data_IF_504620352457
#
_entry.id   IF_504620352457
#
_cell.length_a   1.000
_cell.length_b   1.000
_cell.length_c   1.000
_cell.angle_alpha   90.00
_cell.angle_beta   90.00
_cell.angle_gamma   90.00
#
_symmetry.space_group_name_H-M   'P 1'
#
loop_
_entity.id
_entity.type
_entity.pdbx_description
1 polymer ?
#
# COMPACT_ATOMS: atom_id res chain seq x y z
N UNK A 1 -24.82 -17.02 -24.73
CA UNK A 1 -23.48 -17.45 -24.55
C UNK A 1 -22.92 -16.45 -23.63
N UNK A 2 -22.96 -15.72 -22.90
CA UNK A 2 -21.98 -14.73 -22.33
C UNK A 2 -22.05 -14.93 -21.05
N UNK A 3 -21.99 -16.47 -20.31
CA UNK A 3 -22.09 -16.75 -19.30
C UNK A 3 -20.44 -17.80 -18.78
N UNK A 4 -19.90 -17.81 -19.62
CA UNK A 4 -19.20 -18.49 -19.83
C UNK A 4 -17.37 -17.99 -19.72
N UNK A 5 -17.66 -16.30 -19.69
CA UNK A 5 -16.27 -15.95 -19.79
C UNK A 5 -16.13 -15.17 -17.97
N UNK A 6 -14.93 -15.36 -17.51
CA UNK A 6 -14.32 -14.68 -16.72
C UNK A 6 -13.65 -13.71 -16.75
N UNK A 7 -13.35 -12.26 -16.12
CA UNK A 7 -12.39 -11.66 -15.75
C UNK A 7 -11.63 -12.09 -14.58
N UNK A 8 -10.10 -11.93 -14.58
CA UNK A 8 -9.06 -12.09 -13.67
C UNK A 8 -8.36 -10.70 -13.33
N UNK A 9 -8.40 -10.27 -12.31
CA UNK A 9 -7.69 -9.19 -11.91
C UNK A 9 -6.85 -9.12 -10.98
N UNK A 10 -5.42 -7.96 -10.85
CA UNK A 10 -5.42 -7.66 -10.07
C UNK A 10 -4.33 -6.06 -9.74
N UNK A 11 -3.27 -6.08 -8.57
CA UNK A 11 -2.74 -4.57 -8.78
C UNK A 11 -1.76 -4.89 -9.19
N UNK A 12 -1.16 -4.00 -10.42
CA UNK A 12 0.33 -4.68 -10.53
C UNK A 12 1.61 -3.97 -9.65
N UNK A 13 1.90 -4.96 -8.87
CA UNK A 13 3.39 -4.10 -7.97
C UNK A 13 4.38 -3.37 -8.41
N UNK A 14 4.66 -3.80 -9.59
CA UNK A 14 5.65 -2.74 -10.54
C UNK A 14 5.13 -0.88 -10.60
N UNK A 15 4.35 -1.13 -10.81
CA UNK A 15 3.67 0.00 -11.71
C UNK A 15 2.08 0.94 -10.98
N UNK A 16 1.38 -0.02 -10.27
CA UNK A 16 0.71 0.62 -9.20
C UNK A 16 -1.00 -0.08 -10.12
N UNK A 17 -0.60 -0.11 -11.55
CA UNK A 17 -1.97 0.00 -12.83
C UNK A 17 -2.85 -1.14 -11.98
N UNK A 18 -4.26 -0.94 -12.45
CA UNK A 18 -5.27 -2.02 -12.62
C UNK A 18 -4.67 -3.11 -13.89
N UNK A 19 -4.61 -4.20 -13.44
CA UNK A 19 -4.66 -5.17 -14.96
C UNK A 19 -5.70 -6.52 -15.09
N UNK A 20 -6.48 -6.24 -15.60
CA UNK A 20 -7.72 -7.28 -16.14
C UNK A 20 -7.48 -8.19 -17.41
N UNK A 21 -7.87 -9.64 -17.33
CA UNK A 21 -8.11 -9.89 -18.84
C UNK A 21 -9.03 -10.75 -18.62
N UNK A 22 -10.10 -11.26 -19.42
CA UNK A 22 -11.11 -11.69 -19.82
C UNK A 22 -10.95 -13.51 -20.31
N UNK A 23 -11.29 -14.81 -19.94
CA UNK A 23 -10.93 -15.87 -20.22
C UNK A 23 -12.43 -16.58 -20.09
N UNK A 24 -12.39 -17.66 -21.13
CA UNK A 24 -13.35 -18.33 -21.34
C UNK A 24 -13.08 -19.51 -19.90
N UNK A 25 -14.27 -20.14 -19.18
CA UNK A 25 -14.14 -21.09 -17.80
C UNK A 25 -13.33 -22.45 -18.69
N UNK A 26 -13.61 -22.24 -20.41
CA UNK A 26 -13.27 -23.74 -21.44
C UNK A 26 -11.48 -23.90 -21.40
N UNK A 27 -11.49 -21.74 -21.62
CA UNK A 27 -9.95 -21.99 -21.77
C UNK A 27 -9.09 -21.73 -20.85
N UNK A 28 -9.34 -21.27 -19.52
CA UNK A 28 -8.98 -21.57 -18.51
C UNK A 28 -8.77 -22.86 -17.74
N UNK A 29 -9.88 -24.13 -17.88
CA UNK A 29 -9.81 -25.46 -18.11
C UNK A 29 -8.48 -26.32 -18.83
N UNK A 30 -8.59 -25.72 -20.18
CA UNK A 30 -7.88 -26.45 -21.19
C UNK A 30 -6.18 -26.14 -21.20
N UNK A 31 -6.31 -25.12 -20.66
CA UNK A 31 -4.87 -25.04 -20.96
C UNK A 31 -4.18 -23.32 -20.08
N UNK A 32 -2.78 -23.42 -19.35
CA UNK A 32 -2.54 -22.48 -18.37
C UNK A 32 -2.85 -21.20 -19.35
N UNK A 33 -3.32 -20.14 -18.26
CA UNK A 33 -3.61 -19.38 -19.06
C UNK A 33 -2.95 -18.22 -18.29
N UNK A 34 -1.91 -16.15 -19.12
CA UNK A 34 -1.64 -15.50 -18.16
C UNK A 34 -2.18 -14.26 -18.98
N UNK A 35 -2.20 -13.59 -18.09
CA UNK A 35 -2.65 -11.97 -18.10
C UNK A 35 -1.13 -11.18 -17.29
N UNK A 36 -0.92 -10.82 -18.82
CA UNK A 36 0.18 -9.92 -18.21
C UNK A 36 0.03 -8.50 -18.09
N UNK A 37 0.61 -7.79 -17.19
CA UNK A 37 0.55 -6.04 -17.45
C UNK A 37 1.57 -5.78 -18.50
N UNK A 38 0.84 -4.65 -18.96
CA UNK A 38 0.99 -3.51 -19.89
C UNK A 38 2.80 -2.79 -19.96
N UNK A 39 3.29 -2.56 -18.31
CA UNK A 39 4.39 -2.13 -17.74
C UNK A 39 5.34 -3.63 -18.23
N UNK A 40 4.94 -4.87 -18.24
CA UNK A 40 6.25 -5.86 -18.41
C UNK A 40 6.79 -6.40 -16.93
N UNK A 41 6.18 -6.02 -16.17
CA UNK A 41 6.75 -6.08 -15.17
C UNK A 41 5.70 -7.11 -14.16
N UNK A 42 4.70 -7.30 -14.24
CA UNK A 42 4.16 -8.86 -13.20
C UNK A 42 2.96 -9.67 -14.71
N UNK A 43 3.16 -10.96 -14.36
CA UNK A 43 1.84 -11.73 -14.78
C UNK A 43 1.61 -12.67 -14.19
N UNK A 44 0.09 -12.45 -13.92
CA UNK A 44 -1.02 -13.23 -13.03
C UNK A 44 -1.12 -14.87 -13.91
N UNK A 45 -0.66 -15.96 -13.56
CA UNK A 45 -0.92 -17.33 -13.71
C UNK A 45 -1.88 -18.15 -13.55
N UNK A 46 -2.80 -18.88 -14.37
CA UNK A 46 -3.47 -19.23 -13.83
C UNK A 46 -3.40 -20.80 -14.16
N UNK A 47 -3.68 -21.94 -13.43
CA UNK A 47 -3.25 -23.21 -13.95
C UNK A 47 -4.95 -24.01 -13.67
N UNK A 48 -5.15 -25.19 -13.85
CA UNK A 48 -5.91 -26.16 -13.90
C UNK A 48 -5.83 -27.61 -13.90
N UNK A 49 -5.56 -28.14 -12.62
CA UNK A 49 -4.92 -29.69 -11.97
C UNK A 49 -6.11 -30.67 -12.73
N UNK A 50 -7.58 -30.68 -13.11
CA UNK A 50 -8.84 -30.91 -13.17
C UNK A 50 -9.78 -31.57 -11.90
N UNK A 51 -9.31 -30.21 -10.61
CA UNK A 51 -10.19 -30.52 -9.45
C UNK A 51 -10.02 -29.22 -8.60
N UNK A 52 -9.24 -28.27 -9.04
CA UNK A 52 -8.71 -27.00 -8.74
C UNK A 52 -8.41 -25.76 -9.63
N UNK A 53 -8.35 -25.00 -9.52
CA UNK A 53 -7.56 -23.77 -10.27
C UNK A 53 -6.13 -23.58 -9.10
N UNK A 54 -5.38 -23.04 -9.71
CA UNK A 54 -4.03 -23.14 -9.05
C UNK A 54 -3.90 -21.28 -9.63
N UNK A 55 -3.72 -20.37 -8.84
CA UNK A 55 -3.33 -19.19 -9.41
C UNK A 55 -2.29 -18.24 -8.62
N UNK A 56 -1.25 -18.24 -9.54
CA UNK A 56 -0.04 -17.12 -8.68
C UNK A 56 -0.28 -15.62 -9.44
N UNK A 57 -0.92 -14.89 -7.90
CA UNK A 57 -1.04 -13.53 -7.78
C UNK A 57 0.03 -12.72 -7.87
N UNK A 58 0.35 -11.75 -8.51
CA UNK A 58 1.48 -10.58 -8.66
C UNK A 58 0.33 -9.50 -7.17
N UNK A 59 1.01 -9.36 -5.93
CA UNK A 59 0.37 -8.65 -4.90
C UNK A 59 1.15 -7.27 -5.28
N UNK A 60 -0.21 -6.22 -5.41
CA UNK A 60 0.01 -4.88 -5.46
C UNK A 60 0.18 -4.32 -4.21
N UNK A 61 -0.13 -5.24 -3.04
CA UNK A 61 -0.13 -4.51 -1.47
C UNK A 61 1.40 -4.81 -0.62
N UNK A 62 1.61 -5.83 -1.06
CA UNK A 62 3.11 -6.34 -0.29
C UNK A 62 4.33 -6.77 -1.39
N UNK A 63 3.94 -7.06 -2.97
CA UNK A 63 4.88 -6.85 -3.91
C UNK A 63 5.45 -8.37 -4.31
N UNK A 64 4.89 -9.47 -3.21
CA UNK A 64 5.34 -10.48 -3.73
C UNK A 64 3.92 -11.30 -4.67
N UNK A 65 4.40 -12.49 -4.86
CA UNK A 65 3.58 -13.31 -5.24
C UNK A 65 3.39 -14.07 -4.40
N UNK A 66 1.61 -14.51 -4.80
CA UNK A 66 0.88 -15.56 -3.98
C UNK A 66 0.57 -16.51 -4.30
N UNK A 67 0.59 -17.63 -4.15
CA UNK A 67 -0.04 -19.24 -4.21
C UNK A 67 -1.26 -19.37 -3.69
N UNK A 68 -2.31 -19.12 -4.51
CA UNK A 68 -3.77 -19.45 -4.10
C UNK A 68 -4.66 -20.48 -5.02
N UNK A 69 -4.93 -21.49 -4.51
CA UNK A 69 -6.14 -22.22 -4.99
C UNK A 69 -7.22 -21.95 -4.92
N UNK A 70 -8.78 -22.44 -5.43
CA UNK A 70 -9.38 -21.85 -5.51
C UNK A 70 -10.74 -23.43 -6.17
N UNK A 71 -11.54 -23.62 -5.83
CA UNK A 71 -12.62 -24.99 -6.35
C UNK A 71 -13.07 -24.00 -7.62
N UNK A 72 -13.37 -24.67 -8.28
CA UNK A 72 -14.07 -24.95 -9.53
C UNK A 72 -15.54 -23.57 -9.59
N UNK A 73 -16.00 -24.15 -8.29
CA UNK A 73 -17.13 -23.63 -8.13
C UNK A 73 -17.39 -22.13 -7.94
N UNK A 74 -16.04 -22.02 -7.34
CA UNK A 74 -15.75 -20.32 -7.16
C UNK A 74 -15.68 -19.54 -8.35
N UNK A 75 -14.73 -20.16 -9.05
CA UNK A 75 -14.48 -19.13 -10.64
C UNK A 75 -15.95 -19.29 -11.34
N UNK A 76 -16.69 -20.33 -11.41
CA UNK A 76 -17.83 -20.50 -12.29
C UNK A 76 -18.71 -19.22 -11.61
N UNK A 77 -18.77 -19.58 -10.24
CA UNK A 77 -20.13 -18.77 -9.55
C UNK A 77 -19.78 -17.14 -9.92
N UNK A 78 -18.94 -16.82 -10.31
CA UNK A 78 -18.07 -15.14 -10.70
C UNK A 78 -18.17 -13.85 -9.83
N UNK A 79 -17.74 -14.64 -8.48
CA UNK A 79 -17.69 -13.27 -7.95
C UNK A 79 -16.71 -14.27 -6.52
N UNK A 80 -15.18 -14.59 -7.05
CA UNK A 80 -14.11 -14.87 -5.75
C UNK A 80 -13.22 -13.38 -5.59
N UNK A 81 -12.84 -13.13 -4.44
CA UNK A 81 -11.81 -12.22 -4.01
C UNK A 81 -10.58 -13.01 -3.27
N UNK A 82 -9.15 -12.64 -3.57
CA UNK A 82 -8.10 -13.09 -2.80
C UNK A 82 -7.59 -12.62 -2.00
N UNK A 83 -7.08 -12.77 -1.02
CA UNK A 83 -6.55 -11.60 -0.15
C UNK A 83 -5.19 -12.08 0.22
N UNK A 84 -4.29 -10.89 0.58
CA UNK A 84 -3.00 -11.27 0.27
C UNK A 84 -2.79 -11.74 2.12
N UNK A 85 -2.08 -12.96 2.08
CA UNK A 85 -1.64 -13.73 3.63
C UNK A 85 -0.97 -12.19 4.83
N UNK A 86 -0.28 -11.11 3.81
CA UNK A 86 0.60 -10.71 4.75
C UNK A 86 -0.47 -9.25 5.47
N UNK A 87 -0.97 -8.72 4.65
CA UNK A 87 -2.17 -7.49 4.98
C UNK A 87 -3.14 -7.68 5.31
N UNK A 88 -3.75 -8.84 4.38
CA UNK A 88 -5.33 -9.54 4.75
C UNK A 88 -6.38 -8.78 3.69
N UNK A 89 -5.79 -7.29 2.90
CA UNK A 89 -6.55 -6.94 1.71
C UNK A 89 -6.32 -7.78 0.93
N UNK A 90 -7.45 -7.60 -0.02
CA UNK A 90 -7.83 -8.14 -1.37
C UNK A 90 -6.62 -7.74 -1.97
N UNK A 91 -6.22 -8.64 -3.09
CA UNK A 91 -4.95 -8.73 -4.46
C UNK A 91 -5.60 -9.41 -5.46
N UNK A 92 -6.41 -10.52 -5.48
CA UNK A 92 -7.14 -9.94 -6.80
C UNK A 92 -8.13 -10.29 -6.79
N UNK A 93 -9.00 -10.42 -8.21
CA UNK A 93 -10.28 -10.54 -8.00
C UNK A 93 -10.74 -11.62 -9.49
N UNK A 94 -12.07 -12.30 -9.43
CA UNK A 94 -12.16 -13.37 -10.33
C UNK A 94 -13.84 -13.09 -10.32
N UNK A 95 -14.37 -13.03 -11.68
CA UNK A 95 -15.53 -12.80 -11.84
C UNK A 95 -15.81 -11.91 -13.21
N UNK A 96 -17.42 -11.63 -13.20
CA UNK A 96 -17.72 -10.97 -14.21
C UNK A 96 -17.30 -9.25 -13.97
N UNK A 97 -16.58 -8.86 -15.46
CA UNK A 97 -15.70 -7.73 -15.68
C UNK A 97 -16.38 -6.88 -15.22
N UNK A 98 -17.45 -6.17 -15.01
CA UNK A 98 -17.87 -4.81 -14.32
C UNK A 98 -17.77 -4.93 -12.68
N UNK A 99 -17.75 -6.14 -12.26
CA UNK A 99 -17.68 -6.11 -10.68
C UNK A 99 -16.14 -6.47 -10.84
N UNK A 100 -14.76 -6.82 -11.42
CA UNK A 100 -13.90 -7.05 -11.15
C UNK A 100 -12.85 -5.57 -11.47
N UNK A 101 -13.83 -5.05 -12.36
CA UNK A 101 -13.20 -3.40 -12.58
C UNK A 101 -13.56 -2.88 -11.45
N UNK A 102 -14.73 -2.80 -10.95
CA UNK A 102 -14.99 -1.92 -9.60
C UNK A 102 -13.65 -2.43 -8.77
N UNK A 103 -14.26 -3.72 -7.62
CA UNK A 103 -12.86 -3.70 -6.86
C UNK A 103 -12.02 -3.60 -6.98
N UNK A 104 -10.75 -3.86 -8.81
CA UNK A 104 -9.84 -3.33 -8.73
C UNK A 104 -9.69 -1.34 -8.47
N UNK A 105 -11.01 -0.89 -8.96
CA UNK A 105 -10.46 0.43 -8.55
C UNK A 105 -10.77 1.11 -6.93
N UNK A 106 -11.45 0.31 -6.43
CA UNK A 106 -11.57 0.22 -5.16
C UNK A 106 -9.98 -0.08 -3.82
N UNK A 107 -9.29 -1.31 -5.02
CA UNK A 107 -8.34 -1.32 -4.39
C UNK A 107 -7.17 -1.11 -4.77
N UNK A 108 -6.95 -0.26 -5.70
CA UNK A 108 -5.79 0.44 -6.39
C UNK A 108 -5.99 1.99 -5.92
N UNK A 109 -7.26 2.89 -5.51
CA UNK A 109 -7.56 4.08 -4.46
C UNK A 109 -7.02 3.42 -2.82
N UNK A 110 -7.17 2.44 -2.62
CA UNK A 110 -6.70 1.94 -1.18
C UNK A 110 -5.43 1.57 -1.10
N UNK A 111 -4.48 1.20 -2.01
CA UNK A 111 -2.91 1.33 -2.03
C UNK A 111 -2.54 2.17 -2.47
N UNK A 112 -3.11 3.04 -3.24
CA UNK A 112 -2.34 4.84 -3.34
C UNK A 112 -2.79 5.37 -2.27
N UNK A 113 -3.98 5.10 -1.48
CA UNK A 113 -3.54 5.95 -0.37
C UNK A 113 -3.05 5.75 0.79
N UNK A 114 -2.58 4.16 1.11
CA UNK A 114 -1.85 3.61 2.12
C UNK A 114 -0.37 4.05 1.83
N UNK A 115 0.18 3.97 0.37
CA UNK A 115 1.45 4.38 -0.12
C UNK A 115 1.45 5.96 -0.15
N UNK A 116 0.84 6.80 -0.60
CA UNK A 116 0.66 7.91 0.30
C UNK A 116 0.77 8.34 1.49
N UNK A 117 0.45 7.74 2.24
CA UNK A 117 0.48 7.54 4.02
C UNK A 117 1.17 7.02 4.20
N UNK A 118 2.79 6.20 4.03
CA UNK A 118 3.84 5.83 3.64
C UNK A 118 4.49 6.31 2.96
N UNK A 119 3.93 7.18 1.61
CA UNK A 119 5.17 7.38 0.87
C UNK A 119 5.91 9.11 1.10
N UNK A 120 7.01 8.42 1.76
CA UNK A 120 8.12 9.51 1.51
C UNK A 120 9.49 8.72 1.92
N UNK A 121 10.10 8.00 0.95
CA UNK A 121 11.50 7.47 0.96
C UNK A 121 11.56 5.91 0.69
N UNK A 122 12.38 4.97 0.15
CA UNK A 122 12.31 3.57 0.66
C UNK A 122 12.28 3.42 1.96
N UNK A 123 11.71 2.05 2.30
CA UNK A 123 11.64 2.11 3.66
C UNK A 123 12.81 1.25 3.84
N UNK A 124 13.94 2.18 4.41
CA UNK A 124 14.90 1.12 5.04
C UNK A 124 14.37 1.01 6.38
N UNK A 125 14.29 -0.50 6.94
CA UNK A 125 13.26 -0.81 8.21
C UNK A 125 13.68 0.11 9.33
N UNK A 126 12.77 0.50 10.06
CA UNK A 126 12.94 1.51 11.35
C UNK A 126 14.14 1.29 12.47
N UNK A 127 14.34 1.49 13.33
CA UNK A 127 15.51 0.88 13.82
C UNK A 127 14.87 0.31 15.12
N UNK A 128 13.47 1.09 15.15
CA UNK A 128 12.11 0.33 16.30
C UNK A 128 11.38 0.78 15.64
N UNK A 129 10.37 -0.40 15.70
CA UNK A 129 8.83 0.19 14.48
C UNK A 129 8.23 0.42 15.99
N UNK A 130 8.07 -0.03 17.00
CA UNK A 130 7.36 0.38 18.46
C UNK A 130 7.72 2.00 18.76
N UNK A 131 9.00 1.91 19.05
CA UNK A 131 9.41 3.89 19.07
C UNK A 131 9.24 4.57 18.25
N UNK A 132 9.38 4.22 17.15
CA UNK A 132 8.68 5.10 15.69
C UNK A 132 7.05 5.36 15.41
N UNK A 133 6.59 4.32 15.93
CA UNK A 133 4.90 4.57 16.04
C UNK A 133 4.42 5.52 17.35
N UNK A 134 5.11 5.13 18.30
CA UNK A 134 4.46 5.46 19.99
C UNK A 134 5.61 7.24 19.76
N UNK A 135 6.62 7.93 18.64
CA UNK A 135 7.11 8.75 18.77
C UNK A 135 6.46 9.62 17.85
N UNK A 136 5.46 9.24 16.12
CA UNK A 136 4.71 9.47 15.62
C UNK A 136 3.38 10.28 15.76
N UNK A 137 2.51 9.20 17.11
CA UNK A 137 1.56 9.54 17.75
C UNK A 137 1.90 10.48 18.64
N UNK A 138 2.88 10.53 19.55
CA UNK A 138 3.18 11.84 20.54
C UNK A 138 3.31 13.19 19.25
N UNK A 139 4.11 12.97 18.15
CA UNK A 139 4.24 14.51 17.29
C UNK A 139 2.96 15.13 16.85
N UNK A 140 1.68 13.88 15.94
CA UNK A 140 0.97 14.10 15.84
C UNK A 140 -0.22 15.15 17.09
N UNK A 141 -0.13 14.26 18.10
CA UNK A 141 -0.85 14.96 19.29
C UNK A 141 -0.56 16.84 19.47
N UNK A 142 1.30 16.70 19.64
CA UNK A 142 1.39 18.05 19.78
C UNK A 142 1.15 19.12 18.25
N UNK A 143 1.12 18.16 16.91
CA UNK A 143 0.63 19.07 15.89
C UNK A 143 -0.62 19.54 15.80
N UNK A 144 -2.09 18.37 16.57
CA UNK A 144 -3.13 19.20 16.82
C UNK A 144 -3.06 19.69 17.92
N UNK A 145 -2.10 20.66 18.28
CA UNK A 145 -2.10 21.72 19.21
C UNK A 145 -2.20 22.78 18.78
N UNK A 146 -3.31 23.97 19.05
CA UNK A 146 -3.18 25.54 18.65
C UNK A 146 -1.18 26.09 18.50
N UNK A 147 -0.57 26.23 17.48
CA UNK A 147 1.01 26.33 17.05
C UNK A 147 1.55 25.11 18.03
N UNK A 148 0.81 24.21 18.44
CA UNK A 148 1.72 22.75 18.63
C UNK A 148 3.48 23.03 17.46
N UNK A 149 3.15 23.04 16.51
CA UNK A 149 4.25 23.15 15.27
C UNK A 149 4.57 24.41 14.47
N UNK A 150 5.60 25.11 14.64
CA UNK A 150 5.71 26.90 14.59
C UNK A 150 7.19 25.99 13.91
N UNK A 151 7.34 27.75 12.99
CA UNK A 151 9.11 27.98 12.66
C UNK A 151 9.50 29.48 12.92
N UNK A 152 10.56 29.47 13.61
CA UNK A 152 11.26 30.78 14.06
C UNK A 152 10.98 32.11 12.53
N UNK A 153 11.08 31.84 11.83
CA UNK A 153 10.11 32.63 10.47
C UNK A 153 8.86 32.81 11.00
N UNK A 154 8.14 32.27 11.76
CA UNK A 154 6.72 32.75 11.65
C UNK A 154 5.46 32.30 10.94
N UNK A 155 5.94 30.91 10.41
CA UNK A 155 5.41 30.03 9.47
C UNK A 155 4.67 29.27 9.92
N UNK A 156 3.83 28.26 10.01
CA UNK A 156 2.71 27.48 10.80
C UNK A 156 3.36 26.45 9.25
N UNK A 157 3.44 26.95 8.12
CA UNK A 157 3.57 26.01 7.23
C UNK A 157 4.49 24.64 7.10
N UNK A 158 4.45 23.40 7.46
CA UNK A 158 6.13 22.43 6.92
C UNK A 158 5.33 21.17 6.71
N UNK A 159 6.61 20.49 6.08
CA UNK A 159 6.92 18.99 5.08
C UNK A 159 7.24 18.11 6.65
N UNK A 160 6.93 16.71 6.79
CA UNK A 160 7.12 15.93 7.91
C UNK A 160 7.76 15.00 6.91
N UNK A 161 9.19 14.04 6.67
CA UNK A 161 9.71 13.45 6.07
C UNK A 161 10.75 12.43 7.70
N UNK A 162 10.26 11.34 7.48
CA UNK A 162 10.23 10.41 8.42
C UNK A 162 11.39 9.46 7.59
N UNK A 163 12.32 8.82 8.72
CA UNK A 163 13.14 8.62 8.32
C UNK A 163 13.59 7.31 9.24
N UNK A 164 14.71 6.57 8.92
CA UNK A 164 14.75 5.28 9.55
C UNK A 164 14.64 5.67 11.44
N UNK A 165 15.69 6.46 11.61
CA UNK A 165 15.78 6.79 13.46
C UNK A 165 15.23 8.19 13.35
N UNK A 166 15.05 8.77 12.74
CA UNK A 166 14.40 10.32 13.02
C UNK A 166 13.06 10.82 12.23
N UNK A 167 12.57 11.75 12.57
CA UNK A 167 11.83 12.58 11.86
C UNK A 167 11.99 13.72 11.56
N UNK A 168 12.18 14.48 10.57
CA UNK A 168 12.62 15.76 9.34
C UNK A 168 11.63 16.62 9.73
N UNK A 169 11.20 18.09 9.88
CA UNK A 169 10.62 18.58 9.80
C UNK A 169 11.22 20.05 8.53
N UNK A 170 10.42 20.22 7.77
CA UNK A 170 11.30 21.20 7.03
C UNK A 170 10.11 22.06 6.58
N UNK A 171 10.40 23.29 7.33
CA UNK A 171 9.00 24.63 6.69
C UNK A 171 9.20 24.80 5.72
N UNK A 172 7.97 24.94 5.12
CA UNK A 172 7.59 25.42 3.60
C UNK A 172 8.15 26.54 3.18
N UNK A 173 8.15 27.86 3.62
CA UNK A 173 8.38 28.95 3.31
C UNK A 173 9.54 29.17 3.84
N UNK A 174 10.77 29.37 4.58
CA UNK A 174 11.95 29.67 4.66
C UNK A 174 13.19 28.32 4.21
N UNK A 175 12.81 26.97 3.92
CA UNK A 175 13.35 25.85 4.36
C UNK A 175 14.14 25.26 5.21
N UNK A 176 13.91 25.67 6.17
CA UNK A 176 14.64 25.43 7.69
C UNK A 176 14.41 24.00 7.89
N UNK A 177 14.88 23.38 8.77
CA UNK A 177 15.09 22.00 9.23
C UNK A 177 14.92 21.89 10.91
N UNK A 178 14.26 21.30 10.98
CA UNK A 178 14.40 20.13 12.61
C UNK A 178 14.00 18.82 12.61
N UNK A 179 15.38 18.05 12.75
CA UNK A 179 15.70 16.88 13.14
C UNK A 179 15.26 16.31 14.01
N UNK A 180 14.70 15.15 14.85
CA UNK A 180 14.02 14.95 15.67
C UNK A 180 14.29 13.15 15.69
N UNK A 181 15.11 13.28 16.38
CA UNK A 181 16.13 11.64 16.57
C UNK A 181 14.63 10.77 17.54
N UNK A 182 14.32 9.83 16.64
CA UNK A 182 13.14 8.66 17.06
C UNK A 182 13.90 7.17 16.93
N UNK A 183 14.92 6.89 17.68
CA UNK A 183 15.82 5.70 17.83
C UNK A 183 15.64 4.60 18.88
N UNK A 184 15.49 5.94 20.17
CA UNK A 184 15.41 4.61 21.21
C UNK A 184 14.36 5.35 22.25
N UNK A 185 14.25 5.03 23.52
CA UNK A 185 12.95 5.52 24.41
C UNK A 185 12.86 6.63 25.23
N UNK A 186 14.28 6.88 25.08
CA UNK A 186 14.52 8.33 25.76
C UNK A 186 14.93 9.81 24.63
N UNK A 187 14.54 9.18 23.11
CA UNK A 187 14.40 10.32 22.29
C UNK A 187 12.91 10.43 22.07
N UNK A 188 11.69 9.46 22.99
CA UNK A 188 10.04 9.81 22.85
C UNK A 188 10.04 10.28 24.29
N UNK A 189 10.59 9.88 25.16
CA UNK A 189 10.85 10.85 26.50
C UNK A 189 11.34 11.97 25.84
N UNK A 190 12.05 12.81 25.61
CA UNK A 190 12.51 13.69 25.39
C UNK A 190 11.62 14.46 24.76
N UNK A 191 10.68 13.83 23.50
CA UNK A 191 9.84 14.35 22.60
C UNK A 191 8.73 15.14 23.80
N UNK A 192 8.31 13.55 24.39
CA UNK A 192 6.99 13.93 25.30
C UNK A 192 7.22 15.00 26.30
N UNK A 193 8.55 15.46 27.12
CA UNK A 193 8.77 16.88 27.73
C UNK A 193 8.31 18.36 26.62
N UNK A 194 7.49 18.20 25.53
CA UNK A 194 7.77 19.46 24.44
C UNK A 194 6.24 19.45 24.27
N UNK A 195 5.58 20.69 24.78
CA UNK A 195 4.15 20.79 24.44
C UNK A 195 4.30 21.94 22.95
N UNK A 196 5.40 21.80 22.84
CA UNK A 196 5.29 22.52 21.22
C UNK A 196 6.65 22.71 20.92
N UNK A 197 7.15 22.84 19.20
CA UNK A 197 8.09 21.97 18.79
C UNK A 197 8.71 23.37 17.71
N UNK A 198 9.44 24.11 17.95
CA UNK A 198 9.92 25.36 16.65
C UNK A 198 11.17 24.81 15.92
N UNK A 199 10.67 24.83 14.57
CA UNK A 199 11.61 24.52 13.52
C UNK A 199 12.82 26.14 13.73
N UNK A 200 14.00 25.78 13.53
CA UNK A 200 14.76 26.77 13.65
C UNK A 200 14.86 27.83 12.34
N UNK A 201 14.32 29.05 12.45
CA UNK A 201 14.16 29.42 11.15
C UNK A 201 15.16 30.12 10.50
N UNK A 202 15.40 29.70 9.44
CA UNK A 202 16.49 30.86 8.89
C UNK A 202 15.59 32.13 8.84
N UNK A 203 16.98 33.24 8.91
CA UNK A 203 16.50 34.54 9.27
C UNK A 203 17.03 35.17 7.50
#
# INVERSE_FOLDING_TARGET
MAGDMRTLGYICPKCGAPVMGARSIFALEASDAEIACSCGGSVLHTSFDGQRYRLLVPCGVCGKIHEAFCPPERIRDGATALSCPESRQFCCFVGDEGIVDHHLREAEIAISKEKAQSGSGETEAFTDNVIMYEFLSELRDIAARPNGITCGCGSHSYSMEIRRDAVELTCRDCGARLRLSAATDRDLDDLCCHMKLVIPGKK
#
